data_IF_242647487949
#
_entry.id   IF_242647487949
#
_cell.length_a   1.000
_cell.length_b   1.000
_cell.length_c   1.000
_cell.angle_alpha   90.00
_cell.angle_beta   90.00
_cell.angle_gamma   90.00
#
_symmetry.space_group_name_H-M   'P 1'
#
loop_
_entity.id
_entity.type
_entity.pdbx_description
1 polymer ?
#
# COMPACT_ATOMS: atom_id res chain seq x y z
N UNK A 1 8.87 13.97 -8.19
CA UNK A 1 7.97 14.93 -7.56
C UNK A 1 8.16 14.71 -6.21
N UNK A 2 9.09 15.78 -5.22
CA UNK A 2 8.76 14.98 -4.07
C UNK A 2 7.58 15.17 -3.02
N UNK A 3 6.39 14.45 -2.69
CA UNK A 3 5.53 14.31 -2.19
C UNK A 3 4.31 14.11 -2.93
N UNK A 4 4.84 12.72 -3.95
CA UNK A 4 3.30 12.03 -4.10
C UNK A 4 3.14 11.07 -3.50
N UNK A 5 1.73 11.01 -2.42
CA UNK A 5 2.24 9.66 -1.73
C UNK A 5 1.72 8.63 -2.34
N UNK A 6 1.96 7.78 -2.41
CA UNK A 6 1.70 6.46 -2.76
C UNK A 6 0.81 6.17 -3.02
N UNK A 7 -0.40 5.98 -3.55
CA UNK A 7 -1.84 5.27 -4.29
C UNK A 7 -1.90 4.13 -4.30
N UNK A 8 -1.73 3.17 -2.83
CA UNK A 8 -1.90 2.00 -2.60
C UNK A 8 -3.25 1.30 -3.45
N UNK A 9 -4.24 1.88 -3.28
CA UNK A 9 -5.88 1.30 -4.05
C UNK A 9 -5.06 1.21 -5.82
N UNK A 10 -5.11 2.02 -6.02
CA UNK A 10 -4.51 2.15 -7.69
C UNK A 10 -3.53 1.23 -7.90
N UNK A 11 -2.46 0.96 -6.87
CA UNK A 11 -1.59 0.03 -7.82
C UNK A 11 -1.82 -1.29 -7.18
N UNK A 12 -2.70 -1.72 -6.51
CA UNK A 12 -3.45 -2.71 -6.25
C UNK A 12 -4.78 -2.75 -7.46
N UNK A 13 -5.34 -1.95 -7.89
CA UNK A 13 -6.24 -2.58 -8.84
C UNK A 13 -5.86 -2.46 -10.36
N UNK A 14 -4.60 -1.36 -10.79
CA UNK A 14 -3.26 -1.95 -11.75
C UNK A 14 -3.57 -3.22 -11.86
N UNK A 15 -2.61 -3.58 -10.80
CA UNK A 15 -2.01 -5.18 -10.81
C UNK A 15 -3.24 -6.10 -10.80
N UNK A 16 -4.31 -5.88 -10.33
CA UNK A 16 -5.40 -6.94 -10.77
C UNK A 16 -5.91 -6.79 -12.08
N UNK A 17 -5.61 -5.85 -12.60
CA UNK A 17 -6.09 -6.16 -14.23
C UNK A 17 -4.96 -6.21 -15.19
N UNK A 18 -3.92 -6.59 -14.40
CA UNK A 18 -2.93 -7.54 -15.76
C UNK A 18 -3.22 -8.65 -16.18
N UNK A 19 -2.79 -8.60 -17.37
CA UNK A 19 -3.31 -10.04 -18.17
C UNK A 19 -2.98 -11.21 -17.31
N UNK A 20 -3.74 -12.54 -17.84
CA UNK A 20 -4.14 -13.73 -17.73
C UNK A 20 -3.69 -14.85 -19.02
N UNK A 21 -3.88 -14.18 -19.55
CA UNK A 21 -3.49 -15.06 -20.87
C UNK A 21 -2.49 -15.96 -21.20
N UNK A 22 -0.93 -15.89 -20.71
CA UNK A 22 0.14 -16.73 -20.94
C UNK A 22 0.38 -17.27 -19.24
N UNK A 23 1.47 -18.33 -19.44
CA UNK A 23 1.91 -18.70 -18.06
C UNK A 23 3.20 -17.15 -17.63
N UNK A 24 3.58 -16.71 -18.38
CA UNK A 24 4.54 -15.62 -17.90
C UNK A 24 3.93 -14.45 -17.55
N UNK A 25 2.73 -13.98 -18.24
CA UNK A 25 1.86 -12.99 -17.56
C UNK A 25 1.45 -13.26 -16.39
N UNK A 26 0.54 -14.28 -16.22
CA UNK A 26 0.15 -14.61 -14.63
C UNK A 26 1.40 -14.52 -13.98
N UNK A 27 2.76 -14.78 -13.90
CA UNK A 27 3.59 -14.85 -13.18
C UNK A 27 4.19 -13.59 -12.72
N UNK A 28 4.32 -12.61 -14.04
CA UNK A 28 4.43 -11.28 -13.36
C UNK A 28 3.15 -11.15 -12.55
N UNK A 29 2.12 -10.70 -12.97
CA UNK A 29 0.93 -10.79 -12.08
C UNK A 29 0.99 -11.07 -10.48
N UNK A 30 1.39 -12.10 -10.24
CA UNK A 30 1.81 -13.05 -8.66
C UNK A 30 2.72 -11.79 -7.92
N UNK A 31 3.68 -11.71 -8.81
CA UNK A 31 5.29 -10.97 -8.25
C UNK A 31 4.18 -9.91 -8.29
N UNK A 32 3.81 -9.11 -8.55
CA UNK A 32 3.19 -7.24 -8.62
C UNK A 32 2.45 -7.55 -8.01
N UNK A 33 1.26 -8.21 -7.63
CA UNK A 33 0.62 -8.46 -6.31
C UNK A 33 1.35 -8.83 -4.85
N UNK A 34 2.10 -9.99 -5.02
CA UNK A 34 3.37 -9.99 -3.66
C UNK A 34 3.92 -8.99 -3.40
N UNK A 35 4.05 -8.21 -4.50
CA UNK A 35 5.56 -6.56 -3.82
C UNK A 35 4.23 -5.70 -3.27
N UNK A 36 3.21 -5.48 -3.96
CA UNK A 36 2.32 -4.28 -3.53
C UNK A 36 1.93 -4.34 -2.15
N UNK A 37 1.26 -5.91 -1.51
CA UNK A 37 1.01 -6.38 -0.43
C UNK A 37 1.91 -6.27 0.45
N UNK A 38 2.90 -6.43 0.05
CA UNK A 38 3.96 -7.13 1.10
C UNK A 38 4.44 -5.06 1.69
N UNK A 39 4.42 -4.37 0.70
CA UNK A 39 5.27 -2.67 0.71
C UNK A 39 4.28 -2.74 1.38
N UNK A 40 2.74 -2.30 1.27
CA UNK A 40 2.08 -2.18 1.87
C UNK A 40 1.24 -2.47 3.40
N UNK A 41 1.79 -3.74 3.66
CA UNK A 41 1.84 -4.34 4.85
C UNK A 41 3.13 -3.45 5.67
N UNK A 42 4.06 -3.75 4.98
CA UNK A 42 5.49 -3.16 5.82
C UNK A 42 5.42 -1.77 5.98
N UNK A 43 4.22 -0.62 5.45
CA UNK A 43 4.23 0.81 5.51
C UNK A 43 3.22 0.60 6.85
N UNK A 44 2.16 -0.12 6.90
CA UNK A 44 0.99 0.23 7.73
C UNK A 44 1.97 -0.24 9.15
N UNK A 45 2.83 -1.07 9.09
CA UNK A 45 3.63 -1.62 10.28
C UNK A 45 4.23 -0.54 10.76
N UNK A 46 4.83 0.43 10.18
CA UNK A 46 5.57 1.25 10.42
C UNK A 46 4.93 2.33 10.83
N UNK A 47 3.39 2.95 10.20
CA UNK A 47 2.42 3.79 10.43
C UNK A 47 1.91 3.74 11.75
N UNK A 48 2.00 2.32 12.07
CA UNK A 48 1.05 1.44 13.22
C UNK A 48 2.35 1.68 14.78
N UNK A 49 3.78 1.70 14.37
CA UNK A 49 4.60 2.54 14.76
C UNK A 49 4.75 3.68 15.52
N UNK A 50 4.50 4.31 14.23
CA UNK A 50 4.45 5.78 14.46
C UNK A 50 3.30 6.49 15.14
N UNK A 51 2.18 5.91 15.22
CA UNK A 51 1.13 6.31 16.23
C UNK A 51 1.34 5.71 17.50
N UNK A 52 1.76 5.05 17.54
CA UNK A 52 2.09 4.20 18.91
C UNK A 52 3.19 5.20 20.02
N UNK A 53 4.35 5.18 19.06
CA UNK A 53 5.34 6.58 19.57
C UNK A 53 4.71 7.86 19.59
N UNK A 54 3.37 8.61 19.40
CA UNK A 54 3.29 9.77 19.34
C UNK A 54 4.12 10.82 18.26
N UNK A 55 4.33 9.98 17.24
CA UNK A 55 4.69 10.84 16.32
C UNK A 55 3.86 10.88 14.91
N UNK A 56 3.07 10.38 15.19
CA UNK A 56 2.01 11.21 14.25
C UNK A 56 0.69 11.81 14.64
N UNK A 57 0.42 12.96 14.37
CA UNK A 57 -0.87 13.63 14.67
C UNK A 57 -2.33 13.04 14.33
N UNK A 58 -3.31 13.26 15.15
CA UNK A 58 -4.21 12.63 14.64
C UNK A 58 -5.38 13.50 13.29
N UNK A 59 -5.76 12.95 12.75
CA UNK A 59 -6.55 12.98 11.34
C UNK A 59 -6.90 14.56 11.27
N UNK A 60 -8.17 13.71 12.46
CA UNK A 60 -9.13 14.39 13.04
C UNK A 60 -8.67 14.93 14.54
N UNK A 61 -8.57 16.07 14.82
CA UNK A 61 -7.57 16.37 16.10
C UNK A 61 -9.08 16.63 17.11
N UNK A 62 -10.20 17.16 16.50
CA UNK A 62 -10.96 17.53 17.44
C UNK A 62 -12.34 16.36 17.73
N UNK A 63 -12.02 15.21 17.33
CA UNK A 63 -13.18 13.91 17.92
C UNK A 63 -12.20 13.24 19.13
N UNK A 64 -12.67 13.64 20.16
CA UNK A 64 -12.42 13.28 21.55
C UNK A 64 -12.64 11.46 21.59
N UNK A 65 -11.31 11.20 22.30
CA UNK A 65 -11.92 9.68 21.90
C UNK A 65 -12.58 9.31 22.61
#
# INVERSE_FOLDING_TARGET
>A
IPGQVRDWNEELQITKELSKKTLPERLIRERAMFKVHSDFVAAAIRGCQAVVDGNIMAINPGEES
#
